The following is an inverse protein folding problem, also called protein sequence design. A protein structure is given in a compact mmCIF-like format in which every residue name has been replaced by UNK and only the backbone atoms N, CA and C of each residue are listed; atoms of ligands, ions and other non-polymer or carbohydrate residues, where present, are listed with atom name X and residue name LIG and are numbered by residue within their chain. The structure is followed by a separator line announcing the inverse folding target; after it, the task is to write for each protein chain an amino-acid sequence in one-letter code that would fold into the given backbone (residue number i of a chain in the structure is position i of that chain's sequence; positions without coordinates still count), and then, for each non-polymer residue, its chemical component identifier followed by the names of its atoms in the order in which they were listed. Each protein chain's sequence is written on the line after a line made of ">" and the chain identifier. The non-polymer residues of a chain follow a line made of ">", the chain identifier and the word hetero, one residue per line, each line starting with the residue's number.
data_IF_552300189173
#
_entry.id   IF_552300189173
#
_cell.length_a   1.000
_cell.length_b   1.000
_cell.length_c   1.000
_cell.angle_alpha   90.00
_cell.angle_beta   90.00
_cell.angle_gamma   90.00
#
_symmetry.space_group_name_H-M   'P 1'
#
loop_
_entity.id
_entity.type
_entity.pdbx_description
1 polymer ?
#
# COMPACT_ATOMS: atom_id res chain seq x y z
N UNK A 1 20.31 -31.87 -2.03
CA UNK A 1 19.90 -31.38 -1.26
C UNK A 1 19.54 -29.84 -0.44
N UNK A 2 20.93 -29.48 -0.92
CA UNK A 2 20.85 -27.95 -0.41
C UNK A 2 20.20 -26.88 -0.70
N UNK A 3 19.63 -26.88 -1.86
CA UNK A 3 19.01 -25.82 -2.65
C UNK A 3 17.59 -25.13 -1.18
N UNK A 4 16.88 -26.36 -1.04
CA UNK A 4 15.53 -26.18 -0.26
C UNK A 4 15.48 -25.26 1.07
N UNK A 5 16.81 -24.91 1.48
CA UNK A 5 17.35 -24.28 3.03
C UNK A 5 17.76 -23.38 2.53
N UNK A 6 18.13 -22.52 1.54
CA UNK A 6 18.28 -21.16 1.33
C UNK A 6 17.16 -20.38 0.73
N UNK A 7 15.97 -20.58 -0.08
CA UNK A 7 14.98 -19.92 -0.50
C UNK A 7 13.96 -19.13 0.50
N UNK A 8 13.61 -20.01 1.42
CA UNK A 8 12.46 -19.59 2.60
C UNK A 8 13.03 -18.80 3.37
N UNK A 9 14.16 -18.78 3.81
CA UNK A 9 15.14 -17.32 4.86
C UNK A 9 15.25 -16.17 3.87
N UNK A 10 15.29 -16.12 2.72
CA UNK A 10 15.79 -15.22 1.75
C UNK A 10 13.87 -14.35 1.67
N UNK A 11 13.72 -15.19 1.34
CA UNK A 11 12.03 -14.90 1.21
C UNK A 11 11.36 -14.05 2.52
N UNK A 12 11.52 -14.69 3.49
CA UNK A 12 11.06 -13.96 4.94
C UNK A 12 11.77 -12.82 5.01
N UNK A 13 12.89 -12.62 5.13
CA UNK A 13 13.96 -11.77 5.95
C UNK A 13 13.67 -10.63 4.18
N UNK A 14 13.16 -10.43 3.29
CA UNK A 14 13.01 -9.66 2.37
C UNK A 14 11.29 -9.01 2.44
N UNK A 15 10.55 -9.56 2.67
CA UNK A 15 8.96 -9.48 3.09
C UNK A 15 8.88 -8.79 4.02
N UNK A 16 9.68 -9.15 5.23
CA UNK A 16 9.48 -8.74 6.61
C UNK A 16 9.96 -7.26 6.91
N UNK A 17 10.75 -6.39 5.40
CA UNK A 17 11.43 -5.61 5.05
C UNK A 17 10.27 -3.94 3.99
N UNK A 18 9.32 -5.11 3.96
CA UNK A 18 8.30 -4.17 2.81
C UNK A 18 7.06 -4.34 3.33
N UNK A 19 6.27 -3.14 3.22
CA UNK A 19 4.89 -3.10 3.22
C UNK A 19 4.41 -3.51 2.01
N UNK A 20 3.23 -4.76 1.76
CA UNK A 20 1.98 -5.14 1.55
C UNK A 20 1.92 -4.29 -0.05
N UNK A 21 2.10 -2.83 0.09
CA UNK A 21 1.52 -1.89 -0.95
C UNK A 21 3.41 -2.16 -2.12
N UNK A 22 4.03 -1.62 -1.18
CA UNK A 22 5.30 -2.15 -1.85
C UNK A 22 5.70 -3.24 -2.41
N UNK A 23 5.06 -4.06 -1.87
CA UNK A 23 5.21 -5.30 -2.62
C UNK A 23 4.30 -5.91 -4.08
N UNK A 24 3.22 -5.09 -4.11
CA UNK A 24 2.85 -4.68 -5.40
C UNK A 24 3.15 -3.95 -6.10
N UNK A 25 3.29 -2.06 -5.99
CA UNK A 25 3.93 -1.34 -6.60
C UNK A 25 5.30 -1.44 -7.17
N UNK A 26 6.13 -1.72 -6.13
CA UNK A 26 7.49 -2.37 -6.66
C UNK A 26 8.32 -3.89 -6.67
N UNK A 27 7.17 -4.88 -7.31
CA UNK A 27 7.51 -5.61 -7.38
C UNK A 27 8.78 -6.06 -8.06
N UNK A 28 8.82 -5.43 -9.41
CA UNK A 28 10.21 -5.43 -10.07
C UNK A 28 11.35 -5.13 -9.07
N UNK A 29 11.23 -4.36 -8.13
CA UNK A 29 12.36 -4.10 -7.36
C UNK A 29 12.86 -4.67 -5.85
N UNK A 30 11.22 -4.83 -5.64
CA UNK A 30 11.34 -6.60 -4.56
C UNK A 30 12.25 -8.20 -5.11
N UNK A 31 12.00 -8.06 -6.79
CA UNK A 31 12.26 -9.51 -7.50
C UNK A 31 13.73 -9.53 -7.60
N UNK A 32 14.42 -7.91 -7.92
CA UNK A 32 15.90 -7.78 -8.14
C UNK A 32 15.93 -7.85 -6.85
N UNK A 33 15.97 -7.39 -5.66
CA UNK A 33 16.80 -7.46 -4.27
C UNK A 33 16.45 -8.82 -4.00
N UNK A 34 15.14 -9.88 -4.35
CA UNK A 34 15.51 -11.14 -3.74
C UNK A 34 16.44 -12.25 -4.20
N UNK A 35 16.95 -11.95 -5.95
CA UNK A 35 17.66 -12.23 -6.59
C UNK A 35 19.58 -12.04 -5.99
N UNK A 36 19.89 -10.83 -5.85
CA UNK A 36 20.93 -10.50 -4.91
C UNK A 36 21.18 -11.27 -4.17
N UNK A 37 20.27 -11.18 -3.14
CA UNK A 37 20.48 -11.96 -1.73
C UNK A 37 20.31 -13.36 -2.03
N UNK A 38 19.85 -13.88 -2.89
CA UNK A 38 19.91 -15.72 -3.39
C UNK A 38 21.35 -15.68 -3.90
N UNK A 39 21.51 -14.69 -4.70
CA UNK A 39 23.14 -15.19 -5.51
C UNK A 39 23.75 -14.90 -4.40
N UNK A 40 24.13 -13.68 -3.65
CA UNK A 40 25.17 -13.75 -2.41
C UNK A 40 24.99 -15.20 -1.92
N UNK A 41 24.18 -15.90 -1.36
CA UNK A 41 23.95 -16.79 -0.48
C UNK A 41 23.85 -18.33 -1.36
N UNK A 42 24.06 -18.29 -2.84
CA UNK A 42 24.29 -19.24 -3.48
C UNK A 42 25.80 -19.43 -3.73
N UNK A 43 26.32 -18.09 -4.01
CA UNK A 43 27.83 -18.36 -3.93
C UNK A 43 28.35 -18.79 -2.57
N UNK A 44 28.26 -19.54 -1.70
CA UNK A 44 28.67 -20.44 -0.50
C UNK A 44 28.04 -21.71 -1.05
N UNK A 45 27.45 -21.83 -1.91
CA UNK A 45 26.81 -23.55 -2.19
C UNK A 45 26.97 -23.68 -3.89
N UNK A 46 27.21 -22.35 -4.74
CA UNK A 46 27.82 -22.98 -6.01
C UNK A 46 27.00 -23.49 -6.54
N UNK A 47 25.21 -23.20 -6.68
CA UNK A 47 24.04 -24.24 -7.44
C UNK A 47 23.38 -22.69 -7.68
N UNK A 48 23.61 -21.91 -9.53
CA UNK A 48 22.69 -21.22 -9.55
C UNK A 48 21.71 -21.49 -10.70
N UNK A 49 20.46 -21.81 -9.93
CA UNK A 49 19.06 -22.16 -10.61
C UNK A 49 18.32 -20.93 -10.73
N UNK A 50 18.09 -20.38 -12.28
CA UNK A 50 17.15 -19.48 -11.91
C UNK A 50 16.15 -19.27 -11.74
N UNK A 51 16.45 -18.34 -10.52
CA UNK A 51 15.37 -18.14 -9.54
C UNK A 51 13.94 -16.96 -10.17
N UNK A 52 12.64 -17.71 -10.74
CA UNK A 52 11.53 -16.81 -11.06
C UNK A 52 10.55 -16.81 -10.12
N UNK A 53 10.21 -15.68 -10.26
CA UNK A 53 9.10 -15.06 -8.74
C UNK A 53 7.80 -15.15 -9.14
N UNK A 54 7.06 -16.27 -9.48
CA UNK A 54 5.74 -16.40 -10.42
C UNK A 54 4.61 -16.06 -9.81
N UNK A 55 4.13 -16.29 -8.09
CA UNK A 55 3.14 -15.35 -8.10
C UNK A 55 3.18 -15.05 -6.41
N UNK A 56 3.26 -13.65 -6.06
CA UNK A 56 2.87 -13.03 -4.46
C UNK A 56 1.52 -13.08 -4.22
N UNK A 57 0.59 -13.90 -3.52
CA UNK A 57 -0.46 -14.24 -3.18
C UNK A 57 -0.90 -13.21 -2.03
N UNK A 58 -1.78 -12.12 -1.57
CA UNK A 58 -2.21 -11.77 -0.55
C UNK A 58 -2.98 -12.74 -0.09
N UNK A 59 -3.45 -12.52 1.12
CA UNK A 59 -4.20 -13.20 2.27
C UNK A 59 -5.79 -12.75 2.09
N UNK A 60 -6.95 -13.66 1.55
CA UNK A 60 -7.99 -12.48 1.52
C UNK A 60 -8.37 -11.80 2.50
N UNK A 61 -8.03 -11.85 3.79
CA UNK A 61 -8.11 -10.84 5.15
C UNK A 61 -7.42 -9.52 4.72
N UNK A 62 -6.23 -9.50 3.85
CA UNK A 62 -5.59 -8.34 3.83
C UNK A 62 -6.27 -7.58 2.42
N UNK A 63 -6.68 -7.99 1.59
CA UNK A 63 -7.67 -7.39 0.29
C UNK A 63 -8.91 -6.87 1.27
N UNK A 64 -9.58 -7.46 2.43
CA UNK A 64 -10.44 -6.69 2.68
C UNK A 64 -10.27 -5.61 3.72
N UNK A 65 -9.12 -5.80 3.91
CA UNK A 65 -8.58 -4.32 5.12
C UNK A 65 -8.41 -3.58 4.27
N UNK A 66 -7.86 -3.74 2.92
CA UNK A 66 -7.57 -2.49 1.91
C UNK A 66 -8.72 -1.89 1.68
N UNK A 67 -9.85 -2.82 1.12
CA UNK A 67 -11.05 -1.97 0.67
C UNK A 67 -11.65 -1.47 1.87
N UNK A 68 -11.80 -1.61 2.77
CA UNK A 68 -12.22 -1.17 3.76
C UNK A 68 -11.79 0.29 4.27
N UNK A 69 -10.64 0.51 4.11
CA UNK A 69 -9.57 1.51 4.34
C UNK A 69 -9.76 2.28 2.99
N UNK A 70 -9.80 2.30 2.05
CA UNK A 70 -10.44 2.97 0.64
C UNK A 70 -12.19 3.22 1.02
N UNK A 71 -12.95 2.60 1.51
CA UNK A 71 -14.17 2.55 1.51
C UNK A 71 -14.10 4.00 2.81
N UNK A 72 -13.46 4.05 4.06
CA UNK A 72 -13.06 5.27 5.04
C UNK A 72 -12.66 6.35 4.59
N UNK A 73 -11.64 5.91 3.66
CA UNK A 73 -10.64 7.45 2.81
C UNK A 73 -12.07 8.10 1.93
N UNK A 74 -12.54 7.38 1.17
CA UNK A 74 -13.44 8.14 0.69
C UNK A 74 -14.90 8.47 1.43
N UNK A 75 -15.50 7.93 2.51
CA UNK A 75 -16.53 8.67 3.80
C UNK A 75 -15.85 10.05 3.69
N UNK A 76 -14.38 9.85 4.56
CA UNK A 76 -14.12 11.12 4.93
C UNK A 76 -13.87 12.61 3.97
N UNK A 77 -13.65 12.10 2.50
CA UNK A 77 -13.30 13.09 1.75
C UNK A 77 -14.94 13.14 1.69
N UNK A 78 -15.94 12.49 1.55
CA UNK A 78 -17.38 12.95 1.57
C UNK A 78 -17.79 14.29 3.08
N UNK A 79 -17.53 13.44 3.65
CA UNK A 79 -17.71 14.41 4.77
C UNK A 79 -17.43 15.26 4.87
N UNK A 80 -15.87 15.54 4.57
CA UNK A 80 -15.51 17.10 4.61
C UNK A 80 -15.84 17.88 3.63
N UNK A 81 -16.61 17.64 2.36
CA UNK A 81 -17.27 17.92 1.18
C UNK A 81 -18.30 18.78 1.87
N UNK A 82 -19.39 17.92 2.36
CA UNK A 82 -20.27 18.56 2.71
C UNK A 82 -20.57 19.45 3.71
N UNK A 83 -19.77 19.25 4.72
CA UNK A 83 -19.38 20.32 5.74
C UNK A 83 -18.76 21.75 4.71
N UNK A 84 -18.06 21.27 3.78
CA UNK A 84 -17.52 22.53 2.83
C UNK A 84 -18.68 23.41 2.36
N UNK A 85 -19.29 22.79 2.16
CA UNK A 85 -20.83 23.20 1.80
C UNK A 85 -22.04 23.37 2.28
N UNK A 86 -22.10 23.72 3.17
CA UNK A 86 -23.05 23.79 4.56
C UNK A 86 -22.42 24.99 4.80
N UNK A 87 -21.14 24.86 5.10
CA UNK A 87 -20.34 26.34 5.94
C UNK A 87 -20.51 27.81 4.62
N UNK A 88 -19.88 27.26 3.21
CA UNK A 88 -20.05 28.31 2.36
C UNK A 88 -21.71 28.63 2.32
N UNK A 89 -22.75 27.91 2.08
CA UNK A 89 -24.26 28.63 2.52
C UNK A 89 -24.68 29.33 3.50
N UNK A 90 -23.99 28.71 4.87
CA UNK A 90 -24.39 30.14 5.96
C UNK A 90 -23.09 30.77 5.84
N UNK A 91 -22.53 31.17 5.38
CA UNK A 91 -21.55 32.11 4.87
C UNK A 91 -22.92 33.58 3.93
N UNK A 92 -23.46 32.75 3.00
CA UNK A 92 -24.01 33.16 1.86
C UNK A 92 -25.13 34.52 2.97
N UNK A 93 -26.13 33.33 3.92
CA UNK A 93 -27.33 33.81 4.61
C UNK A 93 -26.33 34.91 5.46
N UNK A 94 -25.41 34.76 5.99
CA UNK A 94 -24.97 35.66 6.82
C UNK A 94 -24.62 37.23 6.07
N UNK A 95 -24.07 36.98 4.88
CA UNK A 95 -24.09 38.12 4.36
C UNK A 95 -25.36 39.44 3.76
N UNK A 96 -25.85 37.90 3.59
CA UNK A 96 -27.51 38.63 3.19
C UNK A 96 -28.02 39.48 4.12
N UNK A 97 -28.17 38.60 5.68
CA UNK A 97 -28.55 39.03 6.56
C UNK A 97 -27.56 41.04 6.92
N UNK A 98 -26.56 40.50 7.14
CA UNK A 98 -26.05 42.06 7.24
C UNK A 98 -26.30 43.41 6.31
N UNK A 99 -26.80 42.97 4.90
CA UNK A 99 -26.72 44.00 3.80
C UNK A 99 -28.27 44.13 4.81
N UNK A 100 -29.62 43.00 5.15
CA UNK A 100 -30.70 43.60 5.14
C UNK A 100 -31.00 44.75 6.69
N UNK A 101 -29.77 44.41 7.36
CA UNK A 101 -29.93 45.44 8.64
C UNK A 101 -29.12 47.02 8.57
N UNK A 102 -28.58 46.94 7.89
CA UNK A 102 -28.02 48.19 7.35
C UNK A 102 -28.93 49.05 6.57
N UNK A 103 -29.84 48.55 6.29
CA UNK A 103 -31.56 49.17 5.75
C UNK A 103 -32.43 49.60 6.67
#
# INVERSE_FOLDING_TARGET
>A
MAFRNVAPPVLKSVVAKFNAFQLITQRQQVSLLIRKRLIERALDFNILDDVSLTALAFSPQYAAAVEAKQVAAQEAQRASFLLRERQNRLNCLERLCVEIRAI
#
